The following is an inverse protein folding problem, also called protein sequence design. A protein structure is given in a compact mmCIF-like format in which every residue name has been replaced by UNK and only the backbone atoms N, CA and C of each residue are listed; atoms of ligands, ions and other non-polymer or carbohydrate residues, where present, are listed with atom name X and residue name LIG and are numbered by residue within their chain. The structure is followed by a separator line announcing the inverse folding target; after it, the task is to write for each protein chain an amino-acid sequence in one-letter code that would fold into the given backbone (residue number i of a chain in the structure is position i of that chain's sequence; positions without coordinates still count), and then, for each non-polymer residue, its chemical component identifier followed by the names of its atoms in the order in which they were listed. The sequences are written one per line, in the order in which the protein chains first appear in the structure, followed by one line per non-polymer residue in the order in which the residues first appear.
data_IF_556906436132
#
_entry.id   IF_556906436132
#
_cell.length_a   1.000
_cell.length_b   1.000
_cell.length_c   1.000
_cell.angle_alpha   90.00
_cell.angle_beta   90.00
_cell.angle_gamma   90.00
#
_symmetry.space_group_name_H-M   'P 1'
#
loop_
_entity.id
_entity.type
_entity.pdbx_description
1 polymer ?
#
# COMPACT_ATOMS: atom_id res chain seq x y z
N UNK A 1 5.23 -5.95 -10.86
CA UNK A 1 6.26 -4.74 -10.84
C UNK A 1 6.33 -3.77 -12.17
N UNK A 2 7.24 -4.21 -13.37
CA UNK A 2 7.53 -3.42 -14.70
C UNK A 2 6.22 -2.55 -14.85
N UNK A 3 5.03 -3.70 -15.03
CA UNK A 3 3.60 -2.95 -15.62
C UNK A 3 3.46 -1.50 -15.07
N UNK A 4 3.63 -1.23 -13.36
CA UNK A 4 3.22 -0.77 -12.58
C UNK A 4 3.73 0.47 -12.51
N UNK A 5 5.48 0.65 -13.02
CA UNK A 5 6.64 1.58 -12.55
C UNK A 5 6.24 1.91 -14.40
N UNK A 6 6.19 1.42 -15.12
CA UNK A 6 6.17 2.13 -16.43
C UNK A 6 4.50 2.67 -16.93
N UNK A 7 3.68 2.72 -16.02
CA UNK A 7 2.78 3.21 -15.70
C UNK A 7 2.91 5.03 -16.03
N UNK A 8 1.77 5.73 -16.89
CA UNK A 8 2.56 7.61 -16.10
C UNK A 8 1.45 7.68 -14.96
N UNK A 9 1.92 8.56 -14.31
CA UNK A 9 1.36 8.45 -12.92
C UNK A 9 -0.67 8.90 -13.13
N UNK A 10 -0.99 9.31 -14.36
CA UNK A 10 -2.52 9.44 -14.64
C UNK A 10 -3.31 7.99 -14.26
N UNK A 11 -2.31 7.09 -14.49
CA UNK A 11 -2.82 5.63 -14.50
C UNK A 11 -2.46 4.74 -12.99
N UNK A 12 -1.41 5.19 -12.71
CA UNK A 12 -0.71 4.43 -11.07
C UNK A 12 -0.93 5.55 -10.45
N UNK A 13 -2.25 5.89 -9.88
CA UNK A 13 -2.38 6.35 -8.97
C UNK A 13 -2.43 6.08 -7.44
N UNK A 14 -2.41 6.77 -6.24
CA UNK A 14 -2.25 5.74 -5.18
C UNK A 14 -3.77 4.74 -4.87
N UNK A 15 -4.70 5.52 -5.76
CA UNK A 15 -5.93 4.76 -5.88
C UNK A 15 -6.17 3.64 -6.52
N UNK A 16 -5.45 3.66 -7.53
CA UNK A 16 -6.19 1.99 -8.65
C UNK A 16 -4.90 1.09 -7.63
N UNK A 17 -3.48 1.68 -7.24
CA UNK A 17 -2.83 0.74 -7.16
C UNK A 17 -3.00 0.05 -5.18
N UNK A 18 -3.67 0.67 -4.32
CA UNK A 18 -5.12 0.06 -3.83
C UNK A 18 -5.93 -0.74 -4.24
N UNK A 19 -6.76 -0.40 -5.38
CA UNK A 19 -7.28 -1.26 -5.84
C UNK A 19 -7.08 -2.72 -6.45
N UNK A 20 -6.01 -2.91 -6.94
CA UNK A 20 -5.34 -3.56 -7.36
C UNK A 20 -4.44 -4.90 -6.28
N UNK A 21 -4.05 -3.67 -5.44
CA UNK A 21 -3.88 -4.81 -3.86
C UNK A 21 -5.28 -5.50 -3.20
N UNK A 22 -6.17 -5.01 -3.10
CA UNK A 22 -7.38 -5.21 -2.44
C UNK A 22 -7.92 -6.61 -3.61
N UNK A 23 -7.34 -6.43 -5.23
CA UNK A 23 -7.24 -7.90 -6.20
C UNK A 23 -6.55 -8.43 -5.62
N UNK A 24 -5.70 -8.71 -5.05
CA UNK A 24 -4.82 -9.62 -4.28
C UNK A 24 -5.15 -10.18 -3.22
N UNK A 25 -5.67 -9.76 -2.65
CA UNK A 25 -6.56 -10.38 -1.20
C UNK A 25 -8.02 -11.01 -1.25
N UNK A 26 -7.90 -11.67 -2.52
CA UNK A 26 -9.17 -12.73 -3.26
C UNK A 26 -8.13 -14.05 -3.14
N UNK A 27 -7.32 -14.45 -3.35
CA UNK A 27 -6.27 -15.15 -3.29
C UNK A 27 -6.36 -15.51 -1.77
N UNK A 28 -6.12 -16.94 -1.59
CA UNK A 28 -6.08 -17.57 -0.15
C UNK A 28 -4.81 -17.18 0.91
N UNK A 29 -4.85 -16.85 2.02
CA UNK A 29 -4.11 -16.79 3.10
C UNK A 29 -3.43 -15.45 2.47
N UNK A 30 -3.94 -14.70 1.61
CA UNK A 30 -3.38 -12.97 1.97
C UNK A 30 -4.53 -12.54 2.20
N UNK A 31 -4.23 -10.97 2.89
CA UNK A 31 -5.14 -9.93 3.56
C UNK A 31 -4.18 -8.70 2.97
N UNK A 32 -5.46 -7.72 2.78
CA UNK A 32 -4.95 -6.70 2.54
C UNK A 32 -5.69 -5.59 2.99
N UNK A 33 -4.90 -4.54 3.78
CA UNK A 33 -5.73 -3.67 4.40
C UNK A 33 -4.81 -1.91 3.67
N UNK A 34 -6.06 -1.19 3.34
CA UNK A 34 -5.60 0.18 2.29
C UNK A 34 -5.75 1.41 3.39
N UNK A 35 -5.07 1.91 4.62
CA UNK A 35 -5.40 3.19 5.02
C UNK A 35 -5.44 4.22 4.76
N UNK A 36 -6.14 5.01 4.68
CA UNK A 36 -6.30 6.83 4.27
C UNK A 36 -6.15 7.57 5.64
N UNK A 37 -5.81 8.67 4.79
CA UNK A 37 -5.22 9.87 5.53
C UNK A 37 -5.80 9.99 6.68
N UNK A 38 -6.88 9.83 7.43
CA UNK A 38 -7.40 9.93 8.91
C UNK A 38 -6.81 8.53 9.99
N UNK A 39 -6.45 7.59 9.03
CA UNK A 39 -6.24 6.15 9.66
C UNK A 39 -4.37 6.44 10.04
N UNK A 40 -3.83 7.12 8.99
CA UNK A 40 -2.69 7.25 8.73
C UNK A 40 -2.52 8.40 10.22
N UNK A 41 -3.02 9.49 10.31
CA UNK A 41 -3.24 10.54 11.27
C UNK A 41 -3.06 9.79 12.42
N UNK A 42 -4.29 9.09 12.50
CA UNK A 42 -4.24 8.19 14.18
C UNK A 42 -2.80 7.28 14.75
N UNK A 43 -2.14 6.84 13.34
CA UNK A 43 -0.96 6.07 13.32
C UNK A 43 0.17 6.98 13.80
N UNK A 44 -0.11 8.38 13.80
CA UNK A 44 0.78 9.22 14.21
C UNK A 44 1.87 9.19 13.01
N UNK A 45 1.80 9.26 12.06
CA UNK A 45 2.68 8.83 10.39
C UNK A 45 2.90 10.07 9.54
N UNK A 46 3.36 11.27 10.37
CA UNK A 46 3.81 12.88 10.26
C UNK A 46 4.38 12.83 9.10
N UNK A 47 5.54 11.91 8.95
CA UNK A 47 6.26 12.39 8.16
C UNK A 47 6.24 11.67 6.86
N UNK A 48 4.89 10.96 6.57
CA UNK A 48 4.22 10.16 5.56
C UNK A 48 3.29 11.71 5.04
N UNK A 49 2.87 12.20 6.06
CA UNK A 49 1.74 12.61 5.78
C UNK A 49 2.02 13.81 4.99
N UNK A 50 3.30 14.49 5.73
CA UNK A 50 3.73 15.54 5.19
C UNK A 50 4.30 15.48 3.82
N UNK A 51 4.85 14.07 3.12
CA UNK A 51 5.08 14.60 1.65
C UNK A 51 3.78 14.52 1.02
N UNK A 52 3.00 13.80 1.44
CA UNK A 52 1.19 13.70 0.87
C UNK A 52 0.07 14.47 0.67
N UNK A 53 0.76 15.74 1.34
CA UNK A 53 0.33 16.97 1.64
C UNK A 53 0.07 17.99 0.22
N UNK A 54 0.93 17.48 -0.27
CA UNK A 54 1.22 18.47 -1.99
C UNK A 54 0.77 17.76 -3.10
N UNK A 55 0.20 16.31 -2.51
CA UNK A 55 -0.79 15.77 -3.83
C UNK A 55 -2.18 16.19 -3.87
N UNK A 56 -2.85 16.08 -5.10
CA UNK A 56 -4.16 16.56 -4.89
C UNK A 56 -4.96 14.95 -4.95
N UNK A 57 -4.11 13.67 -4.94
CA UNK A 57 -4.57 12.63 -4.96
C UNK A 57 -4.67 11.74 -3.51
N UNK A 58 -5.41 11.45 -2.90
CA UNK A 58 -5.75 11.40 -1.19
C UNK A 58 -4.80 9.97 -1.05
N UNK A 59 -3.96 10.05 0.04
CA UNK A 59 -2.86 9.32 0.43
C UNK A 59 -3.59 7.94 0.32
N UNK A 60 -2.90 6.83 0.45
CA UNK A 60 -2.78 5.39 0.80
C UNK A 60 -1.72 4.54 1.15
N UNK A 61 -1.89 4.22 2.23
CA UNK A 61 -0.95 3.39 2.87
C UNK A 61 -1.57 1.43 2.60
N UNK A 62 -0.75 0.73 1.59
CA UNK A 62 -1.38 -0.53 1.80
C UNK A 62 -0.60 -1.52 2.21
N UNK A 63 -0.89 -2.12 2.82
CA UNK A 63 -0.61 -3.11 3.70
C UNK A 63 -1.08 -4.83 3.25
N UNK A 64 0.20 -5.14 2.94
CA UNK A 64 -0.47 -6.81 2.18
C UNK A 64 -0.06 -7.79 3.59
N UNK A 65 -0.21 -8.60 3.81
CA UNK A 65 0.16 -10.15 4.64
C UNK A 65 -0.54 -11.49 4.06
N UNK A 66 0.49 -11.85 3.46
CA UNK A 66 0.39 -13.82 3.31
C UNK A 66 0.93 -13.97 4.52
N UNK A 67 0.06 -14.97 5.00
CA UNK A 67 0.08 -16.14 6.22
C UNK A 67 0.13 -17.65 5.56
N UNK A 68 1.36 -17.73 4.53
CA UNK A 68 1.49 -19.39 4.05
C UNK A 68 2.41 -20.26 4.82
N UNK A 69 3.08 -18.85 6.05
CA UNK A 69 4.38 -19.91 6.57
C UNK A 69 4.07 -20.63 7.79
N UNK A 70 4.56 -21.40 8.87
CA UNK A 70 4.54 -21.64 9.67
C UNK A 70 4.29 -20.71 10.74
N UNK A 71 3.66 -20.24 11.88
CA UNK A 71 3.83 -19.39 12.75
C UNK A 71 5.21 -19.07 13.59
N UNK A 72 6.24 -20.24 13.57
CA UNK A 72 7.06 -19.97 14.16
C UNK A 72 8.30 -19.79 13.25
N UNK A 73 7.93 -19.66 12.01
CA UNK A 73 9.22 -18.62 10.95
C UNK A 73 9.26 -17.44 10.95
N UNK A 74 10.34 -16.75 10.89
CA UNK A 74 9.97 -15.35 11.21
C UNK A 74 9.49 -14.76 9.79
N UNK A 75 8.34 -13.42 10.35
CA UNK A 75 8.07 -12.95 9.18
C UNK A 75 9.25 -11.78 8.23
N UNK A 76 9.14 -12.19 7.13
CA UNK A 76 9.86 -11.36 5.84
C UNK A 76 8.63 -9.81 5.47
N UNK A 77 9.02 -8.61 5.89
CA UNK A 77 8.98 -7.35 5.44
C UNK A 77 9.35 -6.88 4.64
N UNK A 78 8.71 -6.88 3.53
CA UNK A 78 9.12 -5.94 2.46
C UNK A 78 8.59 -4.54 2.21
N UNK A 79 9.08 -3.60 2.26
CA UNK A 79 8.85 -2.17 2.48
C UNK A 79 9.25 -2.09 0.51
N UNK A 80 7.92 -0.84 0.12
CA UNK A 80 8.58 -0.46 -0.87
C UNK A 80 7.93 1.37 -1.39
N UNK A 81 8.91 1.80 -1.64
CA UNK A 81 8.65 3.08 -1.96
C UNK A 81 7.51 3.39 -3.19
N UNK A 82 6.56 3.52 -3.34
CA UNK A 82 5.68 4.05 -4.56
C UNK A 82 5.12 5.47 -4.43
N UNK A 83 6.26 6.18 -5.08
CA UNK A 83 5.39 7.82 -4.91
C UNK A 83 5.23 7.71 -6.49
N UNK A 84 3.72 8.32 -6.80
CA UNK A 84 2.91 8.26 -7.60
C UNK A 84 2.26 9.82 -8.40
#
# INVERSE_FOLDING_TARGET
AKEWANRPANHATPSHLAEAARGLAKFPKISCQVLGPREVAKLKMGSFMAVAQGSEQPLRFIVLQYQGAAKTQAPTVLVGKGIT
#
